data_IF_538193956293
#
_entry.id   IF_538193956293
#
_cell.length_a   1.000
_cell.length_b   1.000
_cell.length_c   1.000
_cell.angle_alpha   90.00
_cell.angle_beta   90.00
_cell.angle_gamma   90.00
#
_symmetry.space_group_name_H-M   'P 1'
#
loop_
_entity.id
_entity.type
_entity.pdbx_description
1 polymer ?
#
# COMPACT_ATOMS: atom_id res chain seq x y z
N UNK A 1 2.86 -7.01 -18.46
CA UNK A 1 2.53 -6.47 -16.75
C UNK A 1 3.50 -5.10 -16.36
N UNK A 2 5.25 -5.92 -17.05
CA UNK A 2 6.12 -4.98 -15.85
C UNK A 2 6.56 -3.78 -16.38
N UNK A 3 5.62 -3.61 -18.11
CA UNK A 3 6.03 -1.98 -18.80
C UNK A 3 5.05 -1.64 -18.99
N UNK A 4 3.88 -1.82 -18.90
CA UNK A 4 2.53 -1.49 -19.09
C UNK A 4 2.29 -0.26 -18.04
N UNK A 5 2.08 0.97 -18.50
CA UNK A 5 2.14 1.96 -17.62
C UNK A 5 0.27 2.65 -17.44
N UNK A 6 0.17 2.30 -16.28
CA UNK A 6 -1.48 1.87 -15.72
C UNK A 6 -0.91 3.22 -14.37
N UNK A 7 -2.45 3.70 -14.33
CA UNK A 7 -2.40 4.47 -12.97
C UNK A 7 -2.91 3.68 -11.51
N UNK A 8 -2.14 3.74 -10.97
CA UNK A 8 -1.47 3.36 -9.46
C UNK A 8 -2.66 3.39 -9.05
N UNK A 9 -3.46 4.51 -8.66
CA UNK A 9 -4.50 4.74 -8.30
C UNK A 9 -4.08 4.88 -6.64
N UNK A 10 -4.63 4.07 -5.47
CA UNK A 10 -4.53 4.76 -4.06
C UNK A 10 -3.81 4.06 -3.53
N UNK A 11 -2.67 3.05 -4.19
CA UNK A 11 -1.57 2.35 -3.94
C UNK A 11 -0.35 3.28 -4.09
N UNK A 12 -0.75 4.53 -4.24
CA UNK A 12 0.55 5.68 -4.67
C UNK A 12 0.59 6.79 -3.32
N UNK A 13 -0.82 6.18 -2.50
CA UNK A 13 -0.80 6.48 -1.28
C UNK A 13 0.44 6.00 -0.50
N UNK A 14 0.73 5.23 -0.38
CA UNK A 14 2.59 5.14 -0.04
C UNK A 14 3.26 5.85 -0.14
N UNK A 15 3.11 6.95 -0.80
CA UNK A 15 4.90 7.75 -1.50
C UNK A 15 4.22 9.17 -0.60
N UNK A 16 2.80 9.17 -0.80
CA UNK A 16 2.43 10.61 0.34
C UNK A 16 2.26 9.98 1.55
N UNK A 17 2.26 8.99 2.54
CA UNK A 17 2.42 8.77 3.65
C UNK A 17 4.16 8.69 4.38
N UNK A 18 4.42 8.19 3.64
CA UNK A 18 5.94 7.75 3.86
C UNK A 18 6.51 9.37 3.88
N UNK A 19 6.20 10.30 3.13
CA UNK A 19 7.11 11.86 3.02
C UNK A 19 6.46 12.27 4.35
N UNK A 20 5.30 11.91 4.61
CA UNK A 20 4.89 12.60 5.81
C UNK A 20 5.14 12.08 7.16
N UNK A 21 5.59 10.39 7.23
CA UNK A 21 6.48 10.26 8.03
C UNK A 21 8.13 10.39 8.01
N UNK A 22 8.68 10.93 6.43
CA UNK A 22 9.85 11.73 6.93
C UNK A 22 10.16 12.70 6.82
N UNK A 23 8.90 13.55 6.92
CA UNK A 23 8.72 15.06 7.57
C UNK A 23 8.24 15.30 8.93
N UNK A 24 8.21 13.96 9.27
CA UNK A 24 7.92 13.65 11.20
C UNK A 24 6.73 13.84 11.75
N UNK A 25 5.88 13.64 10.68
CA UNK A 25 4.48 12.96 11.51
C UNK A 25 4.61 11.86 11.61
N UNK A 26 3.41 11.25 12.69
CA UNK A 26 3.02 10.31 13.01
C UNK A 26 2.02 9.37 12.72
N UNK A 27 1.72 7.70 13.12
CA UNK A 27 0.56 7.30 12.39
C UNK A 27 -0.37 8.14 13.46
N UNK A 28 -0.67 8.48 14.66
CA UNK A 28 -1.45 9.01 15.35
C UNK A 28 -1.95 10.26 15.05
N UNK A 29 -0.98 11.19 14.21
CA UNK A 29 -1.26 12.51 14.41
C UNK A 29 -2.54 12.34 13.72
N UNK A 30 -3.58 13.66 13.36
CA UNK A 30 -4.79 13.90 13.39
C UNK A 30 -4.81 14.33 12.15
N UNK A 31 -5.53 13.93 10.55
CA UNK A 31 -6.34 14.87 9.49
C UNK A 31 -7.54 14.87 9.31
N UNK A 32 -7.88 16.35 9.08
CA UNK A 32 -9.04 16.57 8.23
C UNK A 32 -9.61 15.47 7.42
N UNK A 33 -10.76 14.78 7.47
CA UNK A 33 -11.52 14.07 6.75
C UNK A 33 -12.58 14.38 6.43
N UNK A 34 -13.18 15.79 6.51
CA UNK A 34 -14.44 16.56 5.85
C UNK A 34 -14.20 16.76 4.44
N UNK A 35 -15.49 17.05 3.95
CA UNK A 35 -15.27 17.20 2.49
C UNK A 35 -14.60 18.15 1.87
N UNK A 36 -14.08 18.21 0.95
CA UNK A 36 -13.47 19.48 0.07
C UNK A 36 -14.00 20.15 -0.34
N UNK A 37 -14.94 21.53 -0.18
CA UNK A 37 -15.32 22.37 -0.70
C UNK A 37 -15.24 23.63 -1.67
N UNK A 38 -13.68 23.68 -1.26
CA UNK A 38 -13.30 24.73 -1.93
C UNK A 38 -12.49 24.42 -2.69
N UNK A 39 -11.69 25.39 -3.66
CA UNK A 39 -10.69 25.03 -4.67
C UNK A 39 -11.19 24.09 -5.94
N UNK A 40 -10.22 24.09 -6.57
CA UNK A 40 -10.14 23.85 -7.89
C UNK A 40 -10.30 21.78 -8.02
N UNK A 41 -9.87 21.37 -7.48
CA UNK A 41 -9.76 19.78 -7.29
C UNK A 41 -10.51 19.54 -5.95
N UNK A 42 -11.73 18.90 -6.08
CA UNK A 42 -12.68 18.20 -4.80
C UNK A 42 -12.75 17.08 -4.82
N UNK A 43 -12.02 16.50 -4.64
CA UNK A 43 -12.18 14.41 -4.87
C UNK A 43 -13.63 14.39 -3.62
N UNK A 44 -13.92 12.95 -4.05
CA UNK A 44 -14.43 12.37 -3.06
C UNK A 44 -14.16 11.23 -2.34
N UNK A 45 -14.42 10.85 -1.41
CA UNK A 45 -14.51 9.76 -0.31
C UNK A 45 -14.82 8.71 -0.85
N UNK A 46 -14.59 7.24 -1.04
CA UNK A 46 -15.53 6.17 -1.42
C UNK A 46 -16.72 6.31 -0.51
N UNK A 47 -17.66 5.79 -1.09
CA UNK A 47 -19.47 5.59 -0.26
C UNK A 47 -19.51 6.97 0.31
N UNK A 48 -19.12 8.03 0.03
CA UNK A 48 -19.11 9.35 1.01
C UNK A 48 -18.68 8.90 3.10
N UNK A 49 -18.11 8.60 2.67
CA UNK A 49 -17.42 8.62 4.22
C UNK A 49 -16.66 9.54 4.81
N UNK A 50 -17.18 10.69 5.40
CA UNK A 50 -16.62 11.45 5.73
C UNK A 50 -16.77 11.64 7.60
N UNK A 51 -15.55 12.18 7.97
CA UNK A 51 -15.69 12.37 9.93
C UNK A 51 -14.99 13.88 9.93
N UNK A 52 -15.11 14.47 11.05
CA UNK A 52 -13.97 15.92 11.20
C UNK A 52 -12.28 15.44 11.42
N UNK A 53 -11.92 14.34 11.60
CA UNK A 53 -10.98 13.92 11.35
C UNK A 53 -10.83 12.20 11.33
N UNK A 54 -9.01 12.06 10.89
CA UNK A 54 -8.63 10.60 11.50
C UNK A 54 -7.22 10.81 11.17
N UNK A 55 -6.78 9.55 12.29
CA UNK A 55 -5.55 9.47 12.36
C UNK A 55 -4.96 9.18 11.21
N UNK A 56 -3.28 9.24 10.87
CA UNK A 56 -3.05 9.01 9.48
C UNK A 56 -3.08 8.15 9.17
N UNK A 57 -2.96 6.65 10.46
CA UNK A 57 -3.40 5.24 10.05
C UNK A 57 -4.75 5.03 9.93
N UNK A 58 -5.77 5.40 10.30
CA UNK A 58 -7.29 5.54 10.20
C UNK A 58 -7.56 5.68 8.71
N UNK A 59 -6.53 7.01 8.51
CA UNK A 59 -7.44 7.59 7.11
C UNK A 59 -6.33 6.74 5.42
N UNK A 60 -5.06 6.19 5.89
CA UNK A 60 -4.94 5.22 5.26
C UNK A 60 -5.42 3.76 5.00
N UNK A 61 -5.92 3.17 5.96
CA UNK A 61 -6.68 2.26 6.41
C UNK A 61 -7.92 1.86 5.23
N UNK A 62 -8.41 3.28 5.73
CA UNK A 62 -9.34 3.35 5.25
C UNK A 62 -9.51 4.09 3.53
N UNK A 63 -8.39 4.60 3.13
CA UNK A 63 -8.18 4.86 1.81
C UNK A 63 -8.80 6.32 1.76
N UNK A 64 -8.57 7.08 2.56
CA UNK A 64 -9.58 8.25 2.60
C UNK A 64 -9.00 9.26 1.48
N UNK A 65 -9.64 9.60 0.46
CA UNK A 65 -9.12 10.52 -0.09
C UNK A 65 -8.99 12.02 0.53
N UNK A 66 -9.95 12.41 0.45
CA UNK A 66 -9.95 13.86 1.33
C UNK A 66 -8.84 13.81 1.96
N UNK A 67 -8.53 13.06 3.05
CA UNK A 67 -7.47 13.08 3.58
C UNK A 67 -5.58 13.08 3.17
N UNK A 68 -5.61 12.03 1.99
CA UNK A 68 -4.26 12.17 1.26
C UNK A 68 -4.28 13.62 0.91
N UNK A 69 -5.86 13.72 0.07
CA UNK A 69 -4.86 15.12 -0.91
C UNK A 69 -4.75 16.54 0.45
N UNK A 70 -5.06 16.76 1.38
CA UNK A 70 -4.66 17.49 2.45
C UNK A 70 -3.29 16.81 2.96
N UNK A 71 -2.88 15.99 3.31
CA UNK A 71 -1.59 15.50 3.51
C UNK A 71 -0.63 16.08 2.75
N UNK A 72 -0.83 15.56 1.26
CA UNK A 72 -0.20 16.04 0.33
C UNK A 72 0.20 17.79 0.04
N UNK A 73 -1.08 18.27 0.52
CA UNK A 73 -0.46 19.83 0.82
C UNK A 73 0.31 20.52 1.56
N UNK A 74 0.02 19.42 2.80
CA UNK A 74 0.61 19.69 4.60
C UNK A 74 2.19 19.70 4.16
N UNK A 75 2.39 18.45 3.66
CA UNK A 75 3.56 17.87 3.14
C UNK A 75 4.39 18.84 1.99
N UNK A 76 3.82 18.75 1.06
CA UNK A 76 4.18 19.22 0.15
C UNK A 76 4.55 18.45 -1.36
N UNK A 77 4.29 18.95 -2.64
CA UNK A 77 4.39 17.26 -3.57
C UNK A 77 5.65 17.44 -3.57
N UNK A 78 6.22 18.24 -3.60
CA UNK A 78 7.95 18.28 -4.09
C UNK A 78 8.81 17.33 -3.10
N UNK A 79 8.15 16.80 -2.19
CA UNK A 79 9.43 16.03 -1.13
C UNK A 79 8.09 14.24 -0.94
N UNK A 80 6.98 14.71 -1.71
CA UNK A 80 6.20 13.34 -1.74
C UNK A 80 7.10 12.93 -3.11
N UNK A 81 7.09 13.50 -4.33
CA UNK A 81 7.85 13.37 -5.68
C UNK A 81 9.24 12.75 -5.07
N UNK A 82 10.18 13.51 -4.53
CA UNK A 82 11.52 12.69 -4.04
C UNK A 82 11.41 11.49 -3.13
N UNK A 83 10.54 11.52 -1.92
CA UNK A 83 10.16 10.38 -1.68
C UNK A 83 9.96 8.71 -2.98
N UNK A 84 8.94 9.19 -3.80
CA UNK A 84 8.63 8.35 -4.96
C UNK A 84 10.16 7.79 -6.12
N UNK A 85 10.63 9.02 -5.74
CA UNK A 85 12.48 9.13 -6.93
C UNK A 85 13.14 8.16 -5.84
N UNK A 86 13.19 8.68 -4.61
CA UNK A 86 13.92 7.71 -3.95
C UNK A 86 13.73 6.16 -3.82
N UNK A 87 12.48 5.77 -4.11
CA UNK A 87 11.96 4.32 -4.06
C UNK A 87 12.45 3.96 -6.17
N UNK A 88 12.82 4.51 -6.50
CA UNK A 88 12.80 3.92 -8.01
C UNK A 88 11.82 4.22 -9.32
N UNK A 89 11.06 4.99 -8.36
CA UNK A 89 9.69 5.35 -9.55
C UNK A 89 10.43 6.97 -10.76
N UNK A 90 10.42 6.29 -11.88
CA UNK A 90 10.88 7.50 -13.07
C UNK A 90 10.36 7.81 -13.66
N UNK A 91 8.54 7.16 -13.73
CA UNK A 91 7.45 7.84 -14.29
C UNK A 91 7.36 9.16 -14.08
N UNK A 92 6.89 9.89 -14.92
CA UNK A 92 6.36 11.73 -14.76
C UNK A 92 5.72 12.13 -14.01
N UNK A 93 5.73 12.86 -13.02
CA UNK A 93 4.87 13.05 -11.69
C UNK A 93 5.21 14.60 -11.19
N UNK A 94 4.07 15.32 -11.87
CA UNK A 94 3.25 16.50 -11.44
C UNK A 94 3.55 17.00 -10.36
N UNK A 95 4.55 18.26 -10.35
CA UNK A 95 4.90 19.27 -9.07
C UNK A 95 3.26 20.17 -9.19
N UNK A 96 2.98 20.51 -7.62
CA UNK A 96 1.17 21.37 -7.19
C UNK A 96 0.38 20.58 -7.84
N UNK A 97 0.12 19.58 -8.50
CA UNK A 97 -1.19 19.15 -8.86
C UNK A 97 -1.20 18.17 -7.69
N UNK A 98 -2.67 18.33 -7.27
CA UNK A 98 -2.86 18.05 -5.94
C UNK A 98 -3.70 16.49 -6.25
N UNK A 99 -3.91 15.88 -7.91
CA UNK A 99 -4.50 14.58 -7.92
C UNK A 99 -3.24 13.78 -7.46
N UNK A 100 -2.32 13.83 -8.01
CA UNK A 100 -1.00 13.18 -7.35
C UNK A 100 -1.27 12.36 -5.88
N UNK A 101 -1.85 12.92 -4.87
CA UNK A 101 -1.88 12.18 -3.96
C UNK A 101 -2.74 10.79 -4.18
N UNK A 102 -3.48 10.72 -5.42
CA UNK A 102 -4.51 10.30 -5.64
C UNK A 102 -4.15 8.99 -6.78
N UNK A 103 -2.92 9.29 -6.97
CA UNK A 103 -2.14 7.76 -8.33
C UNK A 103 -2.79 8.04 -9.30
N UNK A 104 -3.42 9.44 -10.11
CA UNK A 104 -3.70 9.72 -11.24
C UNK A 104 -2.18 9.55 -12.72
N UNK A 105 -1.24 9.95 -11.90
CA UNK A 105 0.52 9.66 -12.65
C UNK A 105 0.41 8.22 -12.97
N UNK A 106 0.53 7.83 -14.19
CA UNK A 106 0.74 6.40 -15.02
C UNK A 106 2.41 5.69 -14.22
N UNK A 107 2.22 4.52 -13.90
CA UNK A 107 3.57 3.97 -13.75
C UNK A 107 3.22 2.30 -13.74
N UNK A 108 4.44 1.44 -14.13
CA UNK A 108 4.57 0.17 -14.48
C UNK A 108 4.12 -0.39 -12.80
N UNK A 109 3.35 -1.63 -13.20
CA UNK A 109 3.39 -2.43 -11.77
C UNK A 109 5.00 -3.30 -10.94
N UNK A 110 5.78 -2.83 -11.80
CA UNK A 110 6.79 -3.17 -11.65
C UNK A 110 7.73 -1.98 -11.10
N UNK A 111 7.55 -0.60 -11.18
CA UNK A 111 7.90 0.20 -10.59
C UNK A 111 7.37 0.49 -9.18
N UNK A 112 5.77 0.32 -9.46
CA UNK A 112 5.29 0.25 -8.03
C UNK A 112 5.48 -0.74 -6.56
N UNK A 113 5.57 -2.25 -7.45
CA UNK A 113 6.08 -3.24 -6.48
C UNK A 113 7.64 -3.43 -6.12
N UNK A 114 8.08 -3.01 -6.63
CA UNK A 114 9.83 -2.19 -6.52
C UNK A 114 9.72 -1.48 -5.47
N UNK A 115 8.78 -0.15 -5.34
CA UNK A 115 8.94 0.53 -4.23
C UNK A 115 8.29 0.23 -3.08
N UNK A 116 7.36 -0.91 -2.85
CA UNK A 116 6.79 -1.89 -1.68
C UNK A 116 7.76 -2.58 -1.54
N UNK A 117 8.96 -3.54 -2.09
CA UNK A 117 9.76 -3.60 -1.66
C UNK A 117 10.93 -3.71 -1.26
N UNK A 118 11.29 -1.85 -1.29
CA UNK A 118 11.99 -1.24 -0.81
C UNK A 118 11.41 -0.57 0.69
N UNK A 119 10.22 -0.60 1.17
CA UNK A 119 9.74 -0.80 2.49
C UNK A 119 9.99 -2.42 3.43
N UNK A 120 9.66 -3.20 2.63
CA UNK A 120 10.12 -4.65 3.00
C UNK A 120 11.46 -5.39 3.63
N UNK A 121 12.64 -4.40 2.74
CA UNK A 121 13.55 -4.98 2.58
C UNK A 121 14.34 -3.78 3.35
N UNK A 122 13.47 -2.52 3.80
CA UNK A 122 14.35 -1.24 4.60
C UNK A 122 15.80 -0.70 3.75
N UNK A 123 15.45 -1.17 2.50
CA UNK A 123 17.02 -0.70 1.24
C UNK A 123 16.16 0.43 0.07
N UNK A 124 16.73 0.66 0.10
CA UNK A 124 15.88 1.94 -1.41
C UNK A 124 17.50 2.61 -2.29
N UNK A 125 17.32 2.74 -3.74
CA UNK A 125 16.32 1.94 -4.52
C UNK A 125 16.56 0.58 -4.20
N UNK A 126 15.40 -0.54 -4.79
CA UNK A 126 14.92 -2.07 -5.09
C UNK A 126 14.96 -2.00 -6.71
N UNK A 127 16.13 -2.66 -7.14
CA UNK A 127 16.49 -2.25 -8.05
C UNK A 127 16.28 -3.94 -8.83
N UNK A 128 14.84 -3.86 -9.79
CA UNK A 128 14.47 -5.11 -10.37
C UNK A 128 15.36 -6.33 -11.19
N UNK A 129 15.81 -7.18 -10.40
CA UNK A 129 16.72 -7.94 -12.09
C UNK A 129 15.97 -9.73 -12.39
N UNK A 130 16.11 -10.20 -13.15
CA UNK A 130 15.89 -11.52 -13.78
C UNK A 130 16.95 -12.52 -12.97
N UNK A 131 17.81 -12.29 -13.08
CA UNK A 131 19.07 -13.23 -12.51
C UNK A 131 20.29 -12.55 -11.70
N UNK A 132 20.58 -13.31 -11.28
CA UNK A 132 21.50 -13.40 -9.95
C UNK A 132 22.47 -12.43 -10.35
N UNK A 133 22.88 -11.08 -9.79
CA UNK A 133 24.19 -10.27 -9.89
C UNK A 133 25.04 -10.60 -9.00
N UNK A 134 26.21 -10.38 -10.13
CA UNK A 134 27.33 -10.50 -8.64
C UNK A 134 27.73 -10.07 -7.42
N UNK A 135 28.16 -10.48 -6.56
CA UNK A 135 28.42 -9.62 -5.39
C UNK A 135 28.75 -8.35 -5.40
N UNK A 136 28.55 -7.42 -5.42
CA UNK A 136 28.78 -6.32 -5.06
C UNK A 136 30.29 -6.10 -4.11
N UNK A 137 31.65 -5.76 -4.77
CA UNK A 137 32.69 -5.56 -3.81
C UNK A 137 32.11 -4.67 -2.48
N UNK A 138 33.38 -4.99 -1.73
CA UNK A 138 33.39 -4.09 -0.09
C UNK A 138 33.25 -2.50 -0.36
N UNK A 139 34.26 -2.06 -1.84
CA UNK A 139 34.24 -0.87 -1.83
C UNK A 139 32.84 -0.09 -2.20
N UNK A 140 32.23 -0.54 -3.62
CA UNK A 140 31.27 -0.25 -4.05
C UNK A 140 30.18 0.08 -3.32
N UNK A 141 29.70 -0.82 -1.86
CA UNK A 141 28.82 -0.66 -1.47
C UNK A 141 29.11 0.24 0.08
N UNK A 142 30.78 0.82 0.12
CA UNK A 142 30.79 2.08 0.90
C UNK A 142 30.36 3.25 0.12
N UNK A 143 30.58 3.01 -1.26
CA UNK A 143 30.56 4.79 -1.49
C UNK A 143 29.03 5.07 -2.59
N UNK A 144 28.26 3.60 -3.20
CA UNK A 144 27.14 3.57 -4.13
C UNK A 144 25.99 2.11 -3.54
N UNK A 145 26.14 2.09 -2.25
CA UNK A 145 24.97 1.26 -1.31
C UNK A 145 23.89 2.11 -1.41
N UNK A 146 22.79 1.06 -1.60
CA UNK A 146 21.49 1.38 -1.21
C UNK A 146 21.25 2.03 0.17
N UNK A 147 20.30 3.28 0.34
CA UNK A 147 19.89 3.95 1.58
C UNK A 147 18.99 3.19 2.39
N UNK A 148 18.68 3.52 3.50
CA UNK A 148 17.74 2.72 4.89
C UNK A 148 16.63 3.52 5.58
N UNK A 149 15.90 3.48 5.21
CA UNK A 149 15.13 4.39 6.23
C UNK A 149 14.83 4.01 7.96
N UNK A 150 15.16 5.21 8.43
CA UNK A 150 14.91 4.99 10.12
C UNK A 150 14.18 3.99 10.69
N UNK A 151 14.47 2.93 11.37
CA UNK A 151 13.91 1.72 11.90
C UNK A 151 12.15 2.58 12.17
N UNK A 152 12.11 3.51 12.95
CA UNK A 152 10.99 3.91 13.67
C UNK A 152 9.63 4.31 12.29
N UNK A 153 10.66 5.10 11.42
CA UNK A 153 9.70 5.42 9.68
C UNK A 153 9.71 3.74 9.18
N UNK A 154 10.38 3.06 8.76
CA UNK A 154 9.78 2.18 8.27
C UNK A 154 8.88 0.98 9.54
N UNK A 155 9.12 1.05 10.30
CA UNK A 155 7.88 0.81 11.24
C UNK A 155 6.66 0.86 11.14
N UNK A 156 6.51 2.52 11.55
CA UNK A 156 5.08 3.19 11.29
C UNK A 156 4.48 2.87 9.85
N UNK A 157 5.37 2.96 8.83
CA UNK A 157 4.61 2.71 7.53
C UNK A 157 4.35 1.28 7.27
N UNK A 158 4.72 0.28 7.75
CA UNK A 158 4.44 -1.20 8.01
C UNK A 158 3.40 -1.16 9.07
N UNK A 159 2.74 -0.52 10.43
CA UNK A 159 1.74 -0.27 10.96
C UNK A 159 0.87 0.28 10.13
N UNK A 160 0.82 1.04 9.22
CA UNK A 160 -0.20 1.49 8.10
C UNK A 160 -0.58 0.67 7.54
N UNK A 161 0.19 -0.08 6.93
CA UNK A 161 -0.25 -0.96 5.76
C UNK A 161 -0.75 -2.28 6.53
N UNK A 162 0.07 -2.39 7.66
CA UNK A 162 -0.92 -3.50 8.57
C UNK A 162 -2.32 -3.33 8.71
N UNK A 163 -2.59 -2.17 9.33
CA UNK A 163 -3.99 -1.42 9.62
C UNK A 163 -4.73 -1.20 8.31
N UNK A 164 -3.94 -1.48 7.30
CA UNK A 164 -4.89 -1.45 6.16
C UNK A 164 -5.47 -3.08 5.54
N UNK A 165 -4.51 -4.22 5.91
CA UNK A 165 -5.55 -5.04 5.39
C UNK A 165 -6.35 -5.68 6.88
N UNK A 166 -5.72 -5.64 8.10
CA UNK A 166 -6.58 -5.74 9.80
C UNK A 166 -8.41 -5.46 9.50
N UNK A 167 -8.13 -3.96 9.17
CA UNK A 167 -8.99 -2.93 9.64
C UNK A 167 -9.62 -2.23 8.24
N UNK A 168 -8.86 -2.25 7.42
CA UNK A 168 -9.15 -1.31 5.96
C UNK A 168 -9.61 -1.69 4.85
N UNK A 169 -9.14 -1.17 3.30
CA UNK A 169 -9.85 -2.15 2.39
C UNK A 169 -9.42 -2.93 2.07
N UNK A 170 -8.07 -3.29 2.58
CA UNK A 170 -7.18 -4.77 2.58
C UNK A 170 -7.40 -5.97 2.41
N UNK A 171 -8.95 -6.48 3.08
CA UNK A 171 -8.80 -7.17 4.47
C UNK A 171 -9.33 -8.74 3.34
N UNK A 172 -9.38 -8.75 2.37
CA UNK A 172 -9.42 -9.73 1.40
C UNK A 172 -8.44 -10.63 1.28
N UNK A 173 -7.40 -9.78 1.41
CA UNK A 173 -5.65 -10.29 1.06
C UNK A 173 -5.30 -10.79 2.70
N UNK A 174 -5.77 -10.78 4.11
CA UNK A 174 -5.44 -11.03 4.91
C UNK A 174 -4.96 -12.29 4.94
N UNK A 175 -3.52 -12.74 5.68
CA UNK A 175 -3.39 -14.22 6.17
C UNK A 175 -2.93 -14.19 7.34
N UNK A 176 -3.10 -15.67 7.45
CA UNK A 176 -2.26 -16.26 9.13
C UNK A 176 -1.47 -15.56 9.83
N UNK A 177 -0.50 -15.06 9.00
CA UNK A 177 0.80 -14.54 9.60
C UNK A 177 0.72 -12.89 9.56
N UNK A 178 1.39 -11.83 9.78
CA UNK A 178 2.34 -11.03 9.72
C UNK A 178 1.84 -10.60 8.11
N UNK A 179 1.18 -9.26 7.56
CA UNK A 179 0.67 -9.26 6.08
C UNK A 179 1.23 -7.60 5.51
N UNK A 180 1.39 -7.08 4.55
CA UNK A 180 1.15 -5.77 4.71
C UNK A 180 1.20 -5.55 3.13
N UNK A 181 0.20 -4.46 3.17
CA UNK A 181 -0.25 -4.14 1.78
C UNK A 181 -0.87 -3.37 1.42
N UNK A 182 -1.64 -2.83 0.39
CA UNK A 182 -2.34 -1.44 -0.28
C UNK A 182 -3.44 -2.05 -1.41
N UNK A 183 -4.48 -1.41 -1.35
CA UNK A 183 -5.74 -1.78 -2.78
C UNK A 183 -5.17 -0.14 -3.61
N UNK A 184 -5.39 -0.24 -4.34
CA UNK A 184 -5.53 0.81 -5.61
C UNK A 184 -6.52 0.34 -6.88
N UNK A 185 -7.58 1.51 -6.64
CA UNK A 185 -8.77 1.47 -7.50
C UNK A 185 -8.72 2.86 -8.62
N UNK A 186 -8.52 2.84 -9.32
CA UNK A 186 -8.47 3.77 -10.27
C UNK A 186 -10.16 4.97 -10.40
N UNK A 187 -10.44 5.99 -11.17
CA UNK A 187 -11.49 6.29 -11.43
C UNK A 187 -12.29 5.51 -12.45
N UNK A 188 -13.93 5.46 -12.54
CA UNK A 188 -14.30 5.02 -13.16
C UNK A 188 -13.62 3.30 -13.40
N UNK A 189 -13.46 2.97 -12.27
CA UNK A 189 -13.10 1.24 -12.26
C UNK A 189 -12.27 0.99 -13.38
N UNK A 190 -11.02 1.30 -13.87
CA UNK A 190 -10.33 1.27 -15.14
C UNK A 190 -9.77 0.06 -14.81
N UNK A 191 -8.96 0.32 -13.55
CA UNK A 191 -7.69 -0.60 -13.19
C UNK A 191 -7.77 -0.69 -11.40
N UNK A 192 -7.86 -2.31 -10.94
CA UNK A 192 -7.67 -2.77 -10.16
C UNK A 192 -6.93 -3.14 -9.39
N UNK A 193 -6.00 -2.86 -8.21
CA UNK A 193 -4.53 -3.12 -7.66
C UNK A 193 -4.71 -3.33 -6.34
N UNK A 194 -3.76 -4.78 -5.84
CA UNK A 194 -3.30 -5.05 -4.72
C UNK A 194 -1.54 -4.90 -4.78
N UNK A 195 -1.20 -4.16 -3.90
CA UNK A 195 0.24 -5.06 -3.71
C UNK A 195 0.68 -5.02 -2.32
N UNK A 196 1.60 -5.92 -2.15
CA UNK A 196 1.54 -6.33 -0.43
C UNK A 196 2.71 -7.56 -0.64
N UNK A 197 3.14 -7.79 0.73
CA UNK A 197 4.21 -8.44 1.31
C UNK A 197 3.77 -9.04 2.43
N UNK A 198 4.71 -10.54 3.13
CA UNK A 198 4.31 -11.09 3.97
C UNK A 198 5.71 -11.93 3.91
N UNK A 199 6.79 -11.66 4.62
CA UNK A 199 8.23 -12.40 4.81
C UNK A 199 8.74 -11.33 4.08
N UNK A 200 9.57 -12.33 3.27
CA UNK A 200 10.46 -11.94 2.05
C UNK A 200 9.73 -11.90 0.52
N UNK A 201 8.99 -12.22 0.64
CA UNK A 201 7.71 -12.07 -1.03
C UNK A 201 7.07 -10.94 -0.77
N UNK A 202 7.59 -10.07 -1.86
CA UNK A 202 6.53 -9.07 -2.17
C UNK A 202 5.89 -9.31 -3.73
N UNK A 203 4.24 -8.78 -4.04
CA UNK A 203 3.40 -9.29 -5.03
C UNK A 203 3.03 -8.02 -5.31
N UNK A 204 2.59 -7.92 -6.50
CA UNK A 204 2.04 -6.72 -7.15
C UNK A 204 1.01 -7.39 -8.04
N UNK A 205 -0.63 -7.29 -7.77
CA UNK A 205 -1.70 -7.98 -8.44
C UNK A 205 -2.22 -6.57 -9.78
N UNK A 206 -2.45 -6.73 -10.53
CA UNK A 206 -3.22 -5.71 -11.12
C UNK A 206 -4.35 -6.41 -12.40
N UNK A 207 -5.37 -6.17 -12.34
CA UNK A 207 -6.28 -6.09 -12.87
C UNK A 207 -7.12 -4.97 -13.83
N UNK A 208 -7.34 -5.06 -15.18
CA UNK A 208 -7.62 -4.54 -16.09
C UNK A 208 -7.94 -4.47 -17.50
N UNK A 209 -8.59 -3.82 -18.40
CA UNK A 209 -8.70 -4.04 -19.71
C UNK A 209 -7.41 -3.62 -20.76
N UNK A 210 -6.96 -4.01 -21.57
CA UNK A 210 -5.83 -3.87 -22.75
C UNK A 210 -6.14 -2.25 -22.84
N UNK A 211 -7.53 -2.40 -23.71
CA UNK A 211 -8.31 -1.04 -23.72
C UNK A 211 -8.45 0.05 -23.37
N UNK A 212 -8.15 -0.03 -21.72
CA UNK A 212 -8.39 0.92 -20.50
C UNK A 212 -9.80 0.81 -20.54
N UNK A 213 -10.84 0.14 -21.05
CA UNK A 213 -12.05 0.46 -21.00
C UNK A 213 -12.16 -0.32 -19.17
N UNK A 214 -13.80 0.18 -18.91
CA UNK A 214 -14.24 0.02 -16.80
C UNK A 214 -14.40 -1.24 -17.00
N UNK A 215 -13.87 -1.81 -16.17
CA UNK A 215 -13.89 -3.00 -15.60
C UNK A 215 -15.40 -3.30 -15.03
N UNK A 216 -15.78 -4.05 -15.39
CA UNK A 216 -17.04 -4.91 -15.24
C UNK A 216 -17.52 -5.36 -14.07
N UNK A 217 -18.66 -5.03 -13.06
CA UNK A 217 -19.41 -5.63 -12.07
C UNK A 217 -18.73 -5.43 -10.76
N UNK A 218 -18.05 -3.94 -10.97
CA UNK A 218 -18.06 -3.23 -9.44
C UNK A 218 -16.56 -3.77 -8.80
N UNK A 219 -15.35 -4.41 -9.76
CA UNK A 219 -13.96 -5.00 -9.61
C UNK A 219 -13.31 -4.01 -8.84
N UNK A 220 -13.18 -4.15 -7.58
CA UNK A 220 -11.68 -3.15 -6.67
C UNK A 220 -10.73 -3.83 -6.58
N UNK A 221 -9.68 -3.08 -6.11
CA UNK A 221 -8.51 -3.46 -5.36
C UNK A 221 -8.76 -4.43 -4.36
N UNK A 222 -9.76 -3.77 -3.18
CA UNK A 222 -10.13 -4.94 -2.00
C UNK A 222 -10.86 -6.11 -2.17
N UNK A 223 -11.37 -6.21 -3.62
CA UNK A 223 -12.05 -7.55 -4.18
C UNK A 223 -10.75 -8.21 -4.44
N UNK A 224 -11.29 -8.87 -6.46
CA UNK A 224 -10.68 -9.67 -6.88
C UNK A 224 -8.87 -9.53 -7.00
N UNK A 225 -8.44 -8.73 -6.78
CA UNK A 225 -6.75 -8.40 -6.64
C UNK A 225 -5.87 -9.05 -5.47
N UNK A 226 -6.76 -8.46 -4.32
CA UNK A 226 -6.61 -8.71 -3.03
C UNK A 226 -6.86 -10.55 -2.75
N UNK A 227 -7.90 -11.07 -3.23
CA UNK A 227 -8.15 -12.34 -3.16
C UNK A 227 -6.73 -13.02 -4.03
N UNK A 228 -6.63 -12.79 -4.91
CA UNK A 228 -6.04 -13.56 -5.87
C UNK A 228 -4.37 -13.38 -5.44
N UNK A 229 -3.91 -12.18 -4.89
CA UNK A 229 -2.58 -12.05 -4.13
C UNK A 229 -2.48 -12.85 -2.52
N UNK A 230 -3.57 -13.00 -2.01
CA UNK A 230 -3.84 -13.89 -0.73
C UNK A 230 -3.80 -15.72 -1.19
N UNK A 231 -4.24 -15.80 -1.98
CA UNK A 231 -4.46 -17.34 -2.63
C UNK A 231 -2.91 -17.58 -3.01
N UNK A 232 -2.13 -16.83 -3.91
CA UNK A 232 -1.06 -16.80 -4.31
C UNK A 232 0.14 -16.87 -3.16
N UNK A 233 -0.14 -15.73 -1.96
CA UNK A 233 1.13 -15.99 -1.08
C UNK A 233 1.01 -16.95 -0.41
N UNK A 234 -0.50 -17.67 -0.27
CA UNK A 234 -0.60 -18.83 0.73
C UNK A 234 0.09 -20.09 0.25
N UNK A 235 0.11 -20.10 -1.34
CA UNK A 235 0.01 -21.05 -1.84
C UNK A 235 2.29 -21.06 -1.75
N UNK A 236 2.44 -19.67 -2.22
CA UNK A 236 4.23 -20.15 -2.48
C UNK A 236 4.68 -19.26 -0.95
N UNK A 237 4.29 -19.60 0.01
CA UNK A 237 4.65 -19.32 1.26
C UNK A 237 4.78 -21.18 2.00
N UNK A 238 3.41 -21.76 1.47
CA UNK A 238 3.48 -23.37 2.16
C UNK A 238 4.48 -23.84 1.24
N UNK A 239 4.95 -23.67 -0.10
CA UNK A 239 6.04 -24.60 -1.07
C UNK A 239 7.29 -24.00 -0.28
N UNK A 240 7.26 -22.73 0.41
CA UNK A 240 8.67 -22.73 1.31
C UNK A 240 8.74 -22.98 2.82
N UNK A 241 8.02 -23.41 2.85
CA UNK A 241 7.48 -24.04 4.22
C UNK A 241 7.77 -23.29 5.71
N UNK A 242 7.21 -21.66 5.56
CA UNK A 242 7.30 -20.63 6.19
C UNK A 242 6.04 -21.45 7.24
N UNK A 243 6.35 -21.34 8.23
CA UNK A 243 4.92 -22.21 9.54
C UNK A 243 4.02 -21.04 9.10
N UNK A 244 2.64 -21.83 8.99
CA UNK A 244 1.65 -20.82 8.99
C UNK A 244 1.25 -20.91 11.15
N UNK A 245 1.55 -19.76 11.42
CA UNK A 245 0.91 -18.91 12.87
C UNK A 245 -0.50 -20.13 12.67
N UNK A 246 -0.46 -21.08 14.31
CA UNK A 246 -1.70 -21.32 14.59
C UNK A 246 -3.32 -20.36 14.53
N UNK A 247 -3.97 -20.82 13.88
CA UNK A 247 -5.32 -20.03 13.89
C UNK A 247 -5.57 -19.65 15.14
N UNK A 248 -6.22 -18.29 15.46
CA UNK A 248 -6.54 -18.20 16.91
C UNK A 248 -7.74 -18.87 17.53
N UNK A 249 -7.16 -19.38 18.41
CA UNK A 249 -8.41 -20.70 19.30
C UNK A 249 -9.52 -20.03 19.03
N UNK A 250 -10.43 -20.73 18.54
CA UNK A 250 -12.33 -20.03 18.31
C UNK A 250 -12.57 -19.82 20.00
N UNK A 251 -12.57 -18.65 20.20
CA UNK A 251 -13.48 -19.18 21.94
C UNK A 251 -14.11 -18.98 21.48
N UNK A 252 -14.57 -20.35 22.64
CA UNK A 252 -15.71 -21.31 23.00
C UNK A 252 -16.66 -20.16 23.52
N UNK A 253 -18.05 -20.52 22.85
CA UNK A 253 -19.04 -19.78 23.39
C UNK A 253 -19.48 -19.59 24.70
N UNK A 254 -19.71 -18.97 25.52
CA UNK A 254 -19.91 -18.81 26.68
C UNK A 254 -21.41 -19.31 27.30
N UNK A 255 -21.72 -19.92 26.34
CA UNK A 255 -22.93 -19.93 26.17
C UNK A 255 -23.30 -21.49 26.69
N UNK A 256 -22.64 -22.62 26.09
CA UNK A 256 -22.97 -24.32 26.70
C UNK A 256 -22.98 -24.43 28.14
N UNK A 257 -24.07 -24.44 28.98
CA UNK A 257 -24.41 -24.90 30.42
C UNK A 257 -23.72 -26.57 30.38
N UNK A 258 -23.02 -26.15 31.65
CA UNK A 258 -21.85 -27.57 31.81
C UNK A 258 -23.91 -28.58 32.75
N UNK A 259 -23.82 -29.92 32.22
CA UNK A 259 -24.71 -30.82 32.74
C UNK A 259 -23.51 -31.34 34.29
N UNK A 260 -24.43 -31.35 34.88
CA UNK A 260 -23.87 -32.26 36.13
C UNK A 260 -23.99 -33.14 36.18
N UNK A 261 -22.52 -34.04 36.14
CA UNK A 261 -22.24 -35.61 36.43
C UNK A 261 -23.46 -36.33 37.65
N UNK A 262 -23.74 -36.88 37.37
CA UNK A 262 -24.44 -38.08 38.59
C UNK A 262 -23.22 -38.85 39.06
#
# INVERSE_FOLDING_TARGET
ATQAKRQPGSTFKLFVYLAALRAGWSPQDRIANTEITEGSYRPKNSRGRYSESLTLEEAFAQSSNVAAVRLLGEVGSAKVIATARDLGVTAPLPEGDPSLALGTSTMSLLELTSAYAAIAANEYPVEPHAFARPERGFFANLWDGPSSFSSSTQSEMEQMLRAAINNGTGRAAMLSGPNFGKTGTTQDNRDALFVGYAGDLVVGVWIGNDDNSPLQGGISGGGLPARIWRDFMNSAMNVRGVPSQPKPREQADPGTPIEPLD
#
